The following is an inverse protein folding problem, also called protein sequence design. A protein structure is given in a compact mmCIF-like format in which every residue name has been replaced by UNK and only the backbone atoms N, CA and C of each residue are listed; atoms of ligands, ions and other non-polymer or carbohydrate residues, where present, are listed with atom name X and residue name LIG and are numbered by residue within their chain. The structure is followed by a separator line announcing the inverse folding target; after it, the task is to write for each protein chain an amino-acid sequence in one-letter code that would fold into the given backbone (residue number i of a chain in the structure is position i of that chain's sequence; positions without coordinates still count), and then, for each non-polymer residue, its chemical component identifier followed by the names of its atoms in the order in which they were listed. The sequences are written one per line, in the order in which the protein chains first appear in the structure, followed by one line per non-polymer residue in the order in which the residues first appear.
data_IF_312986928094
#
_entry.id   IF_312986928094
#
_cell.length_a   1.000
_cell.length_b   1.000
_cell.length_c   1.000
_cell.angle_alpha   90.00
_cell.angle_beta   90.00
_cell.angle_gamma   90.00
#
_symmetry.space_group_name_H-M   'P 1'
#
loop_
_entity.id
_entity.type
_entity.pdbx_description
1 polymer ?
#
# COMPACT_ATOMS: atom_id res chain seq x y z
N UNK A 1 26.38 -73.67 -6.32
CA UNK A 1 25.48 -72.91 -7.05
C UNK A 1 24.50 -71.97 -6.39
N UNK A 2 24.80 -71.01 -6.52
CA UNK A 2 24.17 -70.16 -5.80
C UNK A 2 23.43 -69.23 -7.00
N UNK A 3 21.81 -68.94 -6.39
CA UNK A 3 21.06 -68.55 -6.90
C UNK A 3 20.55 -67.09 -6.47
N UNK A 4 20.28 -66.24 -6.60
CA UNK A 4 20.19 -64.76 -5.88
C UNK A 4 18.70 -64.75 -5.78
N UNK A 5 18.21 -63.62 -4.49
CA UNK A 5 17.21 -63.74 -4.34
C UNK A 5 16.88 -62.17 -5.37
N UNK A 6 15.00 -62.29 -5.48
CA UNK A 6 14.45 -61.39 -6.03
C UNK A 6 14.29 -60.05 -5.11
N UNK A 7 14.91 -59.34 -5.59
CA UNK A 7 14.63 -57.97 -5.36
C UNK A 7 12.96 -57.16 -6.31
N UNK A 8 12.06 -57.18 -5.55
CA UNK A 8 11.21 -56.09 -6.06
C UNK A 8 10.20 -55.05 -5.48
N UNK A 9 10.71 -54.38 -4.77
CA UNK A 9 9.81 -53.33 -3.77
C UNK A 9 9.73 -51.97 -4.26
N UNK A 10 8.65 -51.31 -4.72
CA UNK A 10 7.94 -50.08 -4.91
C UNK A 10 6.71 -49.82 -5.88
N UNK A 11 6.01 -49.51 -4.63
CA UNK A 11 4.75 -48.96 -4.33
C UNK A 11 4.75 -47.30 -5.14
N UNK A 12 4.07 -47.62 -6.51
CA UNK A 12 4.10 -46.09 -7.11
C UNK A 12 2.82 -45.09 -5.76
N UNK A 13 3.23 -44.04 -5.23
CA UNK A 13 2.55 -43.26 -4.82
C UNK A 13 2.32 -42.18 -5.55
N UNK A 14 1.56 -41.73 -6.36
CA UNK A 14 1.10 -40.74 -7.05
C UNK A 14 0.49 -39.89 -5.89
N UNK A 15 1.47 -39.01 -5.70
CA UNK A 15 1.45 -37.46 -4.85
C UNK A 15 0.54 -36.67 -5.89
N UNK A 16 -0.97 -36.67 -6.01
CA UNK A 16 -1.61 -35.68 -6.69
C UNK A 16 -1.73 -34.14 -6.09
N UNK A 17 -1.32 -33.25 -5.99
CA UNK A 17 -0.99 -31.77 -5.90
C UNK A 17 -1.90 -30.92 -6.20
N UNK A 18 -2.71 -30.75 -4.78
CA UNK A 18 -4.10 -30.29 -4.89
C UNK A 18 -3.73 -28.61 -5.84
N UNK A 19 -4.40 -28.25 -6.64
CA UNK A 19 -4.42 -27.00 -7.33
C UNK A 19 -5.06 -25.94 -6.49
N UNK A 20 -4.95 -24.99 -5.93
CA UNK A 20 -5.59 -24.05 -5.56
C UNK A 20 -5.75 -23.05 -6.60
N UNK A 21 -6.92 -22.94 -7.50
CA UNK A 21 -6.92 -21.83 -8.14
C UNK A 21 -7.84 -20.57 -6.81
N UNK A 22 -6.79 -19.70 -6.76
CA UNK A 22 -6.83 -18.25 -6.25
C UNK A 22 -7.04 -17.70 -7.28
N UNK A 23 -8.07 -17.62 -7.60
CA UNK A 23 -8.88 -16.33 -8.90
C UNK A 23 -9.84 -15.60 -7.95
N UNK A 24 -9.57 -14.27 -8.21
CA UNK A 24 -10.53 -13.05 -7.85
C UNK A 24 -10.70 -12.28 -6.26
N UNK A 25 -9.83 -12.23 -5.57
CA UNK A 25 -10.45 -10.98 -4.58
C UNK A 25 -9.44 -9.57 -5.15
N UNK A 26 -9.16 -8.97 -6.15
CA UNK A 26 -8.41 -7.75 -6.38
C UNK A 26 -9.80 -7.16 -7.35
N UNK A 27 -10.42 -6.57 -6.84
CA UNK A 27 -11.48 -5.21 -7.07
C UNK A 27 -12.07 -4.56 -6.24
N UNK A 28 -11.53 -3.97 -5.66
CA UNK A 28 -11.91 -2.73 -4.44
C UNK A 28 -10.87 -1.50 -4.01
N UNK A 29 -9.64 -1.90 -4.75
CA UNK A 29 -8.65 -0.85 -4.75
C UNK A 29 -7.41 -0.50 -5.87
N UNK A 30 -7.90 -0.02 -7.19
CA UNK A 30 -8.28 0.81 -7.98
C UNK A 30 -9.01 1.65 -7.96
N UNK A 31 -8.83 2.78 -7.48
CA UNK A 31 -9.42 4.17 -8.16
C UNK A 31 -8.73 5.35 -7.58
N UNK A 32 -7.82 5.87 -6.89
CA UNK A 32 -7.38 6.81 -5.63
C UNK A 32 -6.33 7.61 -5.94
N UNK A 33 -5.85 7.56 -7.78
CA UNK A 33 -4.92 8.44 -8.32
C UNK A 33 -5.43 8.87 -9.71
N UNK A 34 -6.16 9.87 -9.51
CA UNK A 34 -7.05 10.49 -11.03
C UNK A 34 -8.03 11.15 -11.07
N UNK A 35 -7.78 12.11 -9.92
CA UNK A 35 -8.50 13.29 -10.37
C UNK A 35 -7.84 14.77 -9.80
N UNK A 36 -6.35 15.31 -9.92
CA UNK A 36 -6.29 16.32 -9.97
C UNK A 36 -7.10 17.49 -11.16
N UNK A 37 -7.19 19.07 -11.02
CA UNK A 37 -7.98 19.38 -11.74
C UNK A 37 -9.63 19.84 -11.87
N UNK A 38 -10.05 19.53 -10.50
CA UNK A 38 -11.21 21.12 -11.05
C UNK A 38 -11.78 21.79 -9.53
N UNK A 39 -10.65 22.83 -9.56
CA UNK A 39 -10.57 23.76 -8.44
C UNK A 39 -11.86 25.00 -8.82
N UNK A 40 -13.02 25.22 -9.04
CA UNK A 40 -14.28 26.12 -9.09
C UNK A 40 -15.13 25.99 -8.53
N UNK A 41 -15.67 26.21 -7.01
CA UNK A 41 -15.97 27.61 -6.68
C UNK A 41 -17.78 27.07 -7.09
N UNK A 42 -17.94 27.86 -5.50
CA UNK A 42 -19.61 27.57 -5.13
C UNK A 42 -20.10 26.27 -4.65
N UNK A 43 -20.73 25.97 -4.00
CA UNK A 43 -21.85 25.90 -2.83
C UNK A 43 -21.54 25.10 -1.56
N UNK A 44 -22.25 25.98 -0.61
CA UNK A 44 -23.21 25.30 0.54
C UNK A 44 -22.49 26.37 2.16
N UNK A 45 -23.13 27.43 2.34
CA UNK A 45 -23.47 27.26 3.45
C UNK A 45 -24.33 28.81 3.58
N UNK A 46 -25.72 28.57 3.65
CA UNK A 46 -26.47 29.85 4.20
C UNK A 46 -27.52 29.14 4.42
N UNK A 47 -28.08 28.15 5.46
CA UNK A 47 -29.45 27.45 5.97
C UNK A 47 -30.28 28.57 6.98
N UNK A 48 -31.30 29.32 5.79
CA UNK A 48 -32.16 28.70 7.20
C UNK A 48 -32.45 30.16 8.08
N UNK A 49 -32.84 31.12 7.79
CA UNK A 49 -32.82 32.48 8.52
C UNK A 49 -34.82 32.71 8.81
N UNK A 50 -35.91 32.32 9.29
CA UNK A 50 -36.64 32.60 9.18
C UNK A 50 -37.21 33.63 9.28
N UNK A 51 -37.56 34.25 8.10
CA UNK A 51 -38.49 35.37 7.88
C UNK A 51 -39.33 36.03 8.71
N UNK A 52 -38.61 37.10 9.09
CA UNK A 52 -39.86 37.86 9.85
C UNK A 52 -40.68 38.87 8.95
N UNK A 53 -42.43 38.14 9.00
CA UNK A 53 -42.91 39.12 8.48
C UNK A 53 -43.40 40.76 8.65
N UNK A 54 -43.22 41.66 7.77
CA UNK A 54 -43.35 42.54 7.96
C UNK A 54 -44.32 43.73 8.72
N UNK A 55 -44.28 44.64 9.72
CA UNK A 55 -45.23 44.69 10.30
C UNK A 55 -46.19 46.05 9.11
N UNK A 56 -47.19 45.89 8.75
CA UNK A 56 -48.06 46.85 8.07
C UNK A 56 -48.15 47.89 9.26
N UNK A 57 -47.88 49.28 8.23
CA UNK A 57 -48.05 50.81 8.64
C UNK A 57 -49.90 50.74 8.61
N UNK A 58 -50.31 50.49 10.01
CA UNK A 58 -51.51 50.80 10.88
C UNK A 58 -51.75 51.48 11.41
N UNK A 59 -52.16 52.88 10.74
CA UNK A 59 -53.49 53.95 11.40
C UNK A 59 -53.00 53.94 12.92
N UNK A 60 -52.62 55.43 12.33
CA UNK A 60 -52.67 56.69 13.64
C UNK A 60 -54.13 56.63 13.99
N UNK A 61 -54.73 56.11 15.01
CA UNK A 61 -55.73 56.16 16.05
C UNK A 61 -55.73 56.66 17.23
N UNK A 62 -56.16 57.78 17.36
CA UNK A 62 -56.50 58.97 18.09
C UNK A 62 -56.40 58.50 19.34
N UNK A 63 -55.42 59.20 19.99
CA UNK A 63 -55.78 59.42 21.88
C UNK A 63 -56.98 59.40 22.67
N UNK A 64 -57.54 58.49 22.77
CA UNK A 64 -58.86 59.04 23.58
C UNK A 64 -58.20 58.24 25.01
N UNK A 65 -58.02 59.09 25.81
CA UNK A 65 -57.81 58.34 27.24
C UNK A 65 -58.20 57.48 27.79
N UNK A 66 -57.20 56.52 27.73
CA UNK A 66 -57.52 54.93 28.75
C UNK A 66 -56.92 55.81 29.92
N UNK A 67 -57.25 55.20 31.45
CA UNK A 67 -57.78 55.97 32.97
C UNK A 67 -56.61 55.25 32.77
N UNK A 68 -56.15 55.99 34.25
CA UNK A 68 -54.67 55.43 35.15
C UNK A 68 -55.03 53.81 35.91
N UNK A 69 -56.02 52.89 35.60
CA UNK A 69 -55.91 51.84 36.43
C UNK A 69 -55.04 50.34 35.95
N UNK A 70 -54.63 50.43 34.16
CA UNK A 70 -53.79 49.70 33.90
C UNK A 70 -52.33 49.35 34.36
N UNK A 71 -51.95 50.63 34.69
CA UNK A 71 -49.90 50.82 34.82
C UNK A 71 -50.27 49.78 36.38
N UNK A 72 -51.17 49.84 37.40
CA UNK A 72 -50.53 49.24 38.75
C UNK A 72 -51.14 47.39 38.48
N UNK A 73 -51.93 47.59 38.02
CA UNK A 73 -52.30 46.21 37.25
C UNK A 73 -50.90 45.45 36.83
N UNK A 74 -50.32 45.81 35.85
CA UNK A 74 -48.83 45.54 35.12
C UNK A 74 -47.80 45.16 36.12
N UNK A 75 -47.82 46.42 37.16
CA UNK A 75 -46.94 46.10 37.88
C UNK A 75 -47.18 45.39 38.88
N UNK A 76 -48.23 44.34 39.47
CA UNK A 76 -48.85 43.88 40.49
C UNK A 76 -48.18 42.04 39.74
N UNK A 77 -48.58 42.67 38.09
CA UNK A 77 -48.39 40.99 37.38
C UNK A 77 -46.65 40.78 36.93
N UNK A 78 -45.92 42.13 37.21
CA UNK A 78 -44.55 41.81 37.33
C UNK A 78 -43.62 40.57 37.95
N UNK A 79 -42.85 40.01 37.32
CA UNK A 79 -42.37 38.76 38.38
C UNK A 79 -41.45 38.99 39.49
N UNK A 80 -41.80 38.64 40.82
CA UNK A 80 -41.16 39.03 41.59
C UNK A 80 -39.60 38.96 41.59
N UNK A 81 -38.94 39.33 42.83
CA UNK A 81 -37.44 39.40 43.41
C UNK A 81 -37.62 37.51 43.13
N UNK A 82 -38.40 37.07 43.80
CA UNK A 82 -38.81 35.51 44.51
C UNK A 82 -38.38 34.61 42.79
N UNK A 83 -39.06 35.29 42.42
CA UNK A 83 -39.75 34.61 40.95
C UNK A 83 -38.37 34.31 39.90
N UNK A 84 -37.69 35.33 39.84
CA UNK A 84 -36.56 35.56 39.01
C UNK A 84 -35.55 34.94 40.04
N UNK A 85 -35.10 34.88 41.26
CA UNK A 85 -34.19 33.59 42.15
C UNK A 85 -34.22 32.46 41.88
N UNK A 86 -35.43 32.20 41.64
CA UNK A 86 -36.17 30.43 41.31
C UNK A 86 -35.65 30.06 39.97
N UNK A 87 -35.75 31.54 38.97
CA UNK A 87 -35.46 31.23 37.55
C UNK A 87 -33.72 30.77 37.63
N UNK A 88 -33.47 31.72 38.17
CA UNK A 88 -31.76 31.68 38.13
C UNK A 88 -31.55 29.94 38.54
N UNK A 89 -31.98 29.88 40.03
CA UNK A 89 -31.63 28.62 40.25
C UNK A 89 -31.89 27.32 39.54
N UNK A 90 -33.09 27.80 39.08
CA UNK A 90 -33.08 26.53 37.93
C UNK A 90 -32.85 26.55 36.42
N UNK A 91 -31.86 27.55 36.19
CA UNK A 91 -31.09 27.78 34.98
C UNK A 91 -29.32 27.25 35.73
N UNK A 92 -28.99 27.77 36.64
CA UNK A 92 -28.25 27.09 36.99
C UNK A 92 -27.75 25.54 37.35
N UNK A 93 -28.98 24.86 37.96
CA UNK A 93 -29.51 23.30 38.13
C UNK A 93 -28.83 23.02 36.30
N UNK A 94 -30.00 23.55 36.13
CA UNK A 94 -29.98 22.90 34.53
C UNK A 94 -28.40 23.02 33.66
N UNK A 95 -27.63 24.13 34.03
CA UNK A 95 -26.62 24.11 33.58
C UNK A 95 -25.43 23.14 34.24
N UNK A 96 -25.88 22.82 35.06
CA UNK A 96 -24.76 21.94 36.40
C UNK A 96 -24.68 20.75 35.60
N UNK A 97 -26.40 20.26 35.48
CA UNK A 97 -26.79 18.92 35.02
C UNK A 97 -26.17 18.70 33.52
N UNK A 98 -25.89 19.76 33.17
CA UNK A 98 -25.33 19.56 31.51
C UNK A 98 -23.99 19.20 31.24
N UNK A 99 -23.45 20.52 32.65
CA UNK A 99 -21.71 20.53 32.40
C UNK A 99 -21.57 18.35 33.29
N UNK A 100 -22.01 18.15 33.93
CA UNK A 100 -21.78 16.95 34.89
C UNK A 100 -22.58 15.80 33.34
N UNK A 101 -23.13 15.62 32.39
CA UNK A 101 -23.66 15.20 31.28
C UNK A 101 -22.64 15.14 30.54
N UNK A 102 -21.75 16.25 29.93
CA UNK A 102 -20.29 16.34 29.35
C UNK A 102 -19.66 15.54 29.70
N UNK A 103 -19.11 15.88 30.80
CA UNK A 103 -18.44 15.07 31.91
C UNK A 103 -18.06 13.69 31.80
N UNK A 104 -19.47 13.29 31.44
CA UNK A 104 -19.69 11.63 31.60
C UNK A 104 -19.11 11.40 30.04
N UNK A 105 -19.77 12.18 29.48
CA UNK A 105 -19.33 11.79 27.23
C UNK A 105 -17.80 11.77 27.23
N UNK A 106 -17.29 13.14 27.91
CA UNK A 106 -15.91 13.26 27.92
C UNK A 106 -15.07 12.12 28.14
N UNK A 107 -15.19 11.74 29.46
CA UNK A 107 -15.08 10.49 30.19
C UNK A 107 -15.02 9.07 29.20
N UNK A 108 -16.23 9.04 28.63
CA UNK A 108 -16.72 7.90 27.91
C UNK A 108 -15.95 7.68 26.52
N UNK A 109 -15.73 8.86 26.13
CA UNK A 109 -15.23 8.96 24.66
C UNK A 109 -13.25 8.64 24.40
N UNK A 110 -13.11 9.23 25.73
CA UNK A 110 -11.84 9.25 26.19
C UNK A 110 -11.42 7.50 26.51
N UNK A 111 -12.30 7.25 27.38
CA UNK A 111 -12.32 5.87 27.49
C UNK A 111 -12.08 4.98 25.93
N UNK A 112 -13.14 4.88 25.21
CA UNK A 112 -13.19 4.42 23.66
C UNK A 112 -11.99 4.95 22.61
N UNK A 113 -11.16 6.03 23.23
CA UNK A 113 -9.95 6.29 22.10
C UNK A 113 -9.18 5.03 22.72
N UNK A 114 -9.37 5.04 24.05
CA UNK A 114 -8.16 4.85 24.90
C UNK A 114 -7.99 3.18 24.58
N UNK A 115 -9.06 2.65 24.17
CA UNK A 115 -9.74 0.99 23.47
C UNK A 115 -8.93 1.17 22.13
N UNK A 116 -9.19 1.97 21.55
CA UNK A 116 -8.60 2.23 20.30
C UNK A 116 -7.52 1.60 19.13
N UNK A 117 -7.07 2.89 20.66
CA UNK A 117 -5.70 2.96 20.47
C UNK A 117 -4.17 1.76 20.42
N UNK A 118 -5.43 1.12 21.65
CA UNK A 118 -5.17 -0.76 22.36
C UNK A 118 -4.93 -1.39 21.28
N UNK A 119 -5.77 -1.51 20.70
CA UNK A 119 -6.57 -2.28 19.69
C UNK A 119 -5.83 -2.16 18.08
N UNK A 120 -5.15 -0.76 17.95
CA UNK A 120 -4.45 -0.37 16.93
C UNK A 120 -3.02 -1.10 17.21
N UNK A 121 -2.73 -0.73 18.09
CA UNK A 121 -1.36 -1.53 18.45
C UNK A 121 -0.83 -2.71 18.11
N UNK A 122 -2.01 -3.46 18.86
CA UNK A 122 -1.88 -4.95 18.71
C UNK A 122 -2.60 -5.42 17.03
N UNK A 123 -2.82 -5.01 16.33
CA UNK A 123 -2.96 -4.86 14.88
C UNK A 123 -1.80 -4.55 14.20
N UNK A 124 -1.12 -3.12 14.57
CA UNK A 124 -0.13 -2.70 13.79
C UNK A 124 1.05 -3.90 14.14
N UNK A 125 1.43 -4.14 15.42
CA UNK A 125 2.62 -5.22 15.82
C UNK A 125 1.96 -6.29 15.03
N UNK A 126 0.68 -7.05 15.06
CA UNK A 126 0.73 -8.34 14.34
C UNK A 126 0.79 -7.93 12.90
N UNK A 127 0.73 -7.10 11.93
CA UNK A 127 1.02 -6.77 10.69
C UNK A 127 2.14 -6.85 10.24
N UNK A 128 3.13 -6.08 11.20
CA UNK A 128 4.66 -6.28 11.42
C UNK A 128 5.06 -7.60 11.34
N UNK A 129 4.68 -8.27 12.52
CA UNK A 129 5.39 -9.23 11.95
C UNK A 129 5.42 -10.67 11.42
N UNK A 130 3.45 -10.24 10.09
CA UNK A 130 3.41 -11.07 9.30
C UNK A 130 4.30 -10.39 8.34
N UNK A 131 4.31 -9.35 8.05
CA UNK A 131 5.17 -8.81 6.88
C UNK A 131 6.38 -9.07 7.15
N UNK A 132 7.21 -9.27 7.99
CA UNK A 132 8.80 -9.78 8.10
C UNK A 132 8.73 -10.96 8.18
N UNK A 133 7.58 -12.05 8.43
CA UNK A 133 7.60 -13.80 8.06
C UNK A 133 7.35 -13.87 6.60
N UNK A 134 6.56 -12.95 5.72
CA UNK A 134 6.31 -13.23 4.51
C UNK A 134 7.81 -12.40 3.65
N UNK A 135 8.29 -11.40 3.71
CA UNK A 135 9.82 -11.06 3.25
C UNK A 135 10.21 -12.31 3.63
N UNK A 136 10.49 -13.11 5.03
CA UNK A 136 11.68 -13.69 4.91
C UNK A 136 11.23 -15.15 3.72
N UNK A 137 10.32 -15.42 3.90
CA UNK A 137 9.84 -16.70 3.12
C UNK A 137 10.22 -15.91 1.26
N UNK A 138 9.70 -15.15 0.98
CA UNK A 138 9.88 -14.62 -0.03
C UNK A 138 11.39 -14.77 -0.86
N UNK A 139 12.33 -14.13 0.18
CA UNK A 139 13.93 -14.09 -0.17
C UNK A 139 13.89 -15.16 0.19
N UNK A 140 13.80 -16.54 0.68
CA UNK A 140 13.83 -17.92 0.65
C UNK A 140 13.88 -18.60 -0.41
N UNK A 141 13.01 -18.07 -0.80
CA UNK A 141 12.09 -18.55 -2.26
C UNK A 141 12.77 -18.29 -3.60
N UNK A 142 13.19 -16.77 -3.41
CA UNK A 142 14.52 -16.22 -4.38
C UNK A 142 15.51 -16.92 -4.09
N UNK A 143 16.29 -16.57 -3.27
CA UNK A 143 17.58 -17.71 -3.17
C UNK A 143 17.43 -19.06 -3.61
N UNK A 144 16.27 -19.64 -3.73
CA UNK A 144 16.20 -21.03 -4.24
C UNK A 144 16.07 -20.86 -5.50
N UNK A 145 15.33 -20.33 -5.75
CA UNK A 145 15.04 -20.13 -7.60
C UNK A 145 16.58 -20.07 -8.49
N UNK A 146 17.40 -18.53 -7.50
CA UNK A 146 18.61 -18.47 -7.78
C UNK A 146 19.79 -19.49 -8.01
N UNK A 147 19.52 -20.08 -6.96
CA UNK A 147 20.58 -21.38 -6.81
C UNK A 147 20.08 -22.62 -8.53
N UNK A 148 18.53 -22.73 -8.33
CA UNK A 148 18.37 -23.56 -9.10
C UNK A 148 18.70 -22.77 -11.01
N UNK A 149 18.34 -21.92 -11.02
CA UNK A 149 19.08 -20.84 -12.45
C UNK A 149 20.55 -21.17 -12.77
N UNK A 150 21.54 -20.97 -11.29
CA UNK A 150 22.53 -21.30 -11.73
C UNK A 150 23.23 -22.73 -11.54
N UNK A 151 22.35 -23.33 -11.19
CA UNK A 151 22.77 -25.12 -11.20
C UNK A 151 22.17 -25.41 -12.89
N UNK A 152 20.91 -24.87 -13.77
CA UNK A 152 20.71 -24.89 -14.99
C UNK A 152 21.66 -24.53 -15.93
N UNK A 153 22.55 -23.11 -15.81
CA UNK A 153 23.13 -22.66 -16.66
C UNK A 153 24.02 -23.49 -15.84
N UNK A 154 24.86 -23.91 -15.02
CA UNK A 154 25.95 -24.59 -15.01
C UNK A 154 26.06 -25.90 -15.86
N UNK A 155 24.85 -26.49 -15.72
CA UNK A 155 24.88 -28.02 -16.57
C UNK A 155 24.57 -27.59 -17.94
N UNK A 156 23.54 -26.80 -18.62
CA UNK A 156 23.70 -26.31 -19.83
C UNK A 156 25.09 -25.97 -20.36
N UNK A 157 26.40 -25.55 -19.72
CA UNK A 157 27.32 -24.89 -19.81
C UNK A 157 28.50 -26.18 -19.74
N UNK A 158 28.56 -27.28 -19.18
CA UNK A 158 29.01 -28.27 -18.65
C UNK A 158 30.01 -28.78 -20.19
N UNK A 159 29.03 -28.91 -20.83
CA UNK A 159 29.64 -29.38 -22.62
C UNK A 159 30.53 -28.24 -22.79
N UNK A 160 30.09 -27.35 -22.75
CA UNK A 160 31.08 -25.79 -23.50
C UNK A 160 32.27 -25.42 -23.26
N UNK A 161 32.85 -25.80 -24.11
CA UNK A 161 34.62 -25.22 -24.09
C UNK A 161 34.87 -23.89 -24.62
N UNK A 162 35.68 -23.09 -23.53
CA UNK A 162 35.62 -21.77 -23.55
C UNK A 162 37.08 -21.77 -24.77
N UNK A 163 37.31 -21.21 -25.62
CA UNK A 163 38.93 -21.53 -25.97
C UNK A 163 39.40 -19.95 -26.45
N UNK A 164 40.17 -19.29 -25.30
CA UNK A 164 40.46 -18.01 -25.60
C UNK A 164 42.29 -17.54 -26.43
N UNK A 165 42.11 -16.91 -26.93
CA UNK A 165 43.87 -16.20 -28.02
C UNK A 165 43.66 -17.38 -29.49
N UNK A 166 42.26 -17.21 -29.83
CA UNK A 166 42.26 -17.54 -31.38
C UNK A 166 42.41 -16.71 -32.41
N UNK A 167 43.63 -16.55 -32.77
CA UNK A 167 43.19 -15.62 -34.07
C UNK A 167 41.94 -15.17 -34.61
N UNK A 168 41.63 -13.50 -35.11
CA UNK A 168 41.01 -13.52 -36.00
C UNK A 168 41.02 -13.54 -37.10
N UNK A 169 40.78 -15.04 -37.81
CA UNK A 169 41.18 -15.38 -39.16
C UNK A 169 39.52 -14.90 -39.77
N UNK A 170 39.97 -14.01 -40.46
CA UNK A 170 38.49 -13.35 -41.69
C UNK A 170 38.21 -14.44 -42.71
N UNK A 171 37.40 -15.55 -42.49
CA UNK A 171 37.08 -16.38 -43.52
C UNK A 171 37.40 -17.49 -43.29
N UNK A 172 38.35 -17.94 -42.78
CA UNK A 172 38.51 -19.63 -42.21
C UNK A 172 37.51 -20.27 -41.69
N UNK A 173 37.28 -21.49 -41.61
CA UNK A 173 36.58 -22.11 -41.04
C UNK A 173 36.92 -22.80 -39.61
N UNK A 174 36.53 -21.74 -38.81
CA UNK A 174 37.07 -22.45 -37.48
C UNK A 174 36.98 -23.57 -37.06
N UNK A 175 36.07 -24.34 -37.45
CA UNK A 175 36.10 -25.74 -37.26
C UNK A 175 37.05 -26.45 -37.89
N UNK A 176 38.04 -25.94 -38.80
CA UNK A 176 39.44 -26.53 -39.01
C UNK A 176 40.54 -26.32 -38.82
N UNK A 177 40.53 -24.72 -38.18
CA UNK A 177 41.67 -24.40 -37.03
C UNK A 177 41.29 -24.97 -35.51
N UNK A 178 39.79 -25.41 -35.18
CA UNK A 178 40.10 -26.28 -34.15
C UNK A 178 40.10 -27.55 -34.10
N UNK A 179 39.85 -28.65 -35.31
CA UNK A 179 40.73 -29.60 -35.28
C UNK A 179 42.15 -29.62 -35.48
N UNK A 180 42.51 -28.63 -36.24
CA UNK A 180 43.78 -28.73 -36.21
C UNK A 180 44.88 -28.65 -34.76
N UNK A 181 44.74 -27.69 -33.90
CA UNK A 181 44.57 -27.22 -32.58
C UNK A 181 44.65 -28.56 -31.96
N UNK A 182 43.10 -29.40 -31.84
CA UNK A 182 42.84 -30.61 -31.15
C UNK A 182 44.05 -31.57 -31.35
N UNK A 183 44.04 -31.90 -32.92
CA UNK A 183 44.36 -32.81 -33.61
C UNK A 183 46.38 -32.46 -32.99
N UNK A 184 47.00 -31.33 -32.80
CA UNK A 184 48.09 -30.60 -32.43
C UNK A 184 48.42 -31.48 -30.52
N UNK A 185 47.36 -30.95 -29.58
CA UNK A 185 47.58 -31.48 -28.57
C UNK A 185 47.17 -32.87 -28.22
N UNK A 186 46.22 -33.48 -28.92
CA UNK A 186 45.33 -34.74 -28.51
C UNK A 186 45.89 -35.94 -29.24
N UNK A 187 46.69 -35.59 -29.97
CA UNK A 187 47.60 -36.91 -30.91
C UNK A 187 46.22 -37.15 -32.60
N UNK A 188 45.23 -37.77 -31.91
CA UNK A 188 44.54 -37.78 -32.70
C UNK A 188 42.83 -37.94 -32.73
N UNK A 189 42.08 -36.93 -32.64
CA UNK A 189 40.16 -37.24 -32.13
C UNK A 189 39.67 -37.39 -33.88
N UNK A 190 39.92 -38.57 -34.10
CA UNK A 190 39.49 -38.54 -35.27
C UNK A 190 37.70 -38.78 -35.06
N UNK A 191 37.93 -39.26 -33.65
CA UNK A 191 36.27 -39.22 -33.21
C UNK A 191 35.13 -38.64 -32.94
N UNK A 192 35.50 -37.37 -32.73
CA UNK A 192 35.00 -36.36 -31.89
C UNK A 192 33.66 -35.89 -32.55
N UNK A 193 32.27 -36.17 -32.07
CA UNK A 193 31.58 -35.40 -32.96
C UNK A 193 31.05 -34.18 -32.04
N UNK A 194 30.94 -33.05 -32.81
CA UNK A 194 31.01 -31.60 -32.54
C UNK A 194 29.41 -31.06 -33.05
N UNK A 195 28.71 -31.04 -31.61
CA UNK A 195 27.12 -30.86 -32.51
C UNK A 195 26.84 -29.48 -32.37
N UNK A 196 27.43 -28.83 -31.96
CA UNK A 196 27.20 -26.95 -32.27
C UNK A 196 28.38 -25.94 -31.89
N UNK A 197 28.69 -25.22 -32.53
CA UNK A 197 29.69 -23.90 -32.76
C UNK A 197 29.05 -22.65 -33.21
N UNK A 198 29.10 -21.91 -31.62
CA UNK A 198 28.99 -20.16 -31.72
C UNK A 198 29.90 -19.24 -31.45
N UNK A 199 30.31 -18.45 -32.59
CA UNK A 199 30.95 -17.10 -32.10
C UNK A 199 30.00 -16.48 -31.17
N UNK A 200 30.62 -16.05 -29.96
CA UNK A 200 29.95 -15.38 -29.29
C UNK A 200 30.68 -13.85 -29.37
N UNK A 201 30.01 -13.07 -29.46
CA UNK A 201 30.30 -11.69 -30.38
C UNK A 201 30.24 -11.01 -28.82
N UNK A 202 31.26 -10.49 -28.67
CA UNK A 202 31.91 -9.53 -27.39
C UNK A 202 30.79 -8.32 -27.31
N UNK A 203 30.18 -8.39 -26.11
CA UNK A 203 29.41 -7.05 -25.51
C UNK A 203 30.49 -6.38 -25.95
N UNK A 204 29.66 -5.07 -26.81
CA UNK A 204 30.51 -3.95 -26.95
C UNK A 204 30.70 -2.87 -25.26
N UNK A 205 31.69 -2.99 -25.25
CA UNK A 205 32.69 -2.27 -23.89
C UNK A 205 31.92 -0.59 -24.02
N UNK A 206 30.89 -0.81 -23.70
CA UNK A 206 30.59 1.04 -23.44
C UNK A 206 31.71 2.06 -22.64
N UNK A 207 32.09 2.25 -23.99
CA UNK A 207 33.14 3.42 -23.44
C UNK A 207 32.92 3.91 -21.97
N UNK A 208 34.00 4.45 -21.67
CA UNK A 208 33.75 4.93 -20.01
C UNK A 208 32.99 6.69 -20.55
N UNK A 209 32.44 6.84 -20.04
CA UNK A 209 31.77 8.51 -20.10
C UNK A 209 32.71 9.33 -19.59
N UNK A 210 33.40 9.85 -20.60
CA UNK A 210 34.10 11.29 -20.13
C UNK A 210 32.90 12.02 -19.29
N UNK A 211 33.81 11.73 -18.04
CA UNK A 211 32.92 12.73 -17.09
C UNK A 211 33.49 14.54 -17.21
N UNK A 212 32.46 15.49 -17.97
CA UNK A 212 32.44 16.20 -18.34
C UNK A 212 32.39 17.15 -17.07
N UNK A 213 33.34 17.14 -16.12
CA UNK A 213 33.35 18.15 -15.32
C UNK A 213 33.17 19.35 -15.32
N UNK A 214 32.40 20.24 -15.47
CA UNK A 214 31.37 21.12 -15.52
C UNK A 214 31.92 22.14 -14.54
N UNK A 215 33.25 22.99 -15.23
CA UNK A 215 33.53 24.17 -14.35
C UNK A 215 32.20 25.18 -13.77
N UNK A 216 32.35 25.63 -12.46
CA UNK A 216 31.58 26.93 -12.55
C UNK A 216 31.92 28.31 -12.72
N UNK A 217 31.42 28.73 -13.77
CA UNK A 217 31.75 29.93 -14.38
C UNK A 217 31.01 31.11 -12.89
N UNK A 218 32.56 31.98 -12.67
CA UNK A 218 32.04 32.91 -11.73
C UNK A 218 31.50 34.71 -12.53
#
# INVERSE_FOLDING_TARGET
MGNPKKHTNAQGASSKTPTVKSSTFTRYFKDATAREDEAANSNMAAESAPSSPAPSEGSCGTLTQATDPDIKDLLRNLPSKADMANMIGRLEAALQSKIDAMGTDIQQVSLKVTDLEEEEKDVMQAQIVNNASTLESQAMTLSSMQRQLDDLDNRSRRNNLRIRGLPETQGEDLMANLKELLNLILGDPTKMDYPRQEKKDRPKTLLPQEQNDGEPKR
#
